data_IF_733679519226
#
_entry.id   IF_733679519226
#
_cell.length_a   1.000
_cell.length_b   1.000
_cell.length_c   1.000
_cell.angle_alpha   90.00
_cell.angle_beta   90.00
_cell.angle_gamma   90.00
#
_symmetry.space_group_name_H-M   'P 1'
#
loop_
_entity.id
_entity.type
_entity.pdbx_description
1 polymer ?
#
# COMPACT_ATOMS: atom_id res chain seq x y z
N UNK A 1 19.67 -0.46 17.57
CA UNK A 1 19.92 -1.42 18.70
C UNK A 1 19.32 -2.72 18.28
N UNK A 2 19.19 -3.88 18.57
CA UNK A 2 19.06 -5.16 18.06
C UNK A 2 17.40 -5.47 18.59
N UNK A 3 15.81 -5.42 18.09
CA UNK A 3 14.92 -5.15 18.70
C UNK A 3 13.98 -6.24 17.25
N UNK A 4 12.92 -6.28 17.88
CA UNK A 4 11.71 -7.69 17.28
C UNK A 4 11.52 -6.89 16.30
N UNK A 5 11.63 -5.32 15.89
CA UNK A 5 10.73 -4.48 15.00
C UNK A 5 11.96 -4.42 13.77
N UNK A 6 13.47 -4.71 14.38
CA UNK A 6 14.32 -4.71 13.11
C UNK A 6 14.54 -5.93 12.53
N UNK A 7 13.94 -6.76 13.36
CA UNK A 7 13.99 -8.58 12.91
C UNK A 7 13.61 -8.72 11.91
N UNK A 8 12.10 -7.76 12.45
CA UNK A 8 10.34 -8.12 11.23
C UNK A 8 11.07 -7.70 9.80
N UNK A 9 11.46 -6.47 10.06
CA UNK A 9 12.17 -5.47 8.93
C UNK A 9 13.05 -6.52 7.78
N UNK A 10 14.09 -7.39 8.32
CA UNK A 10 14.70 -7.78 7.69
C UNK A 10 14.00 -9.48 7.36
N UNK A 11 13.53 -9.83 7.42
CA UNK A 11 12.64 -11.12 6.84
C UNK A 11 11.99 -10.71 6.25
N UNK A 12 11.04 -9.18 5.94
CA UNK A 12 10.42 -9.01 4.80
C UNK A 12 11.52 -8.47 4.12
N UNK A 13 12.35 -7.78 4.17
CA UNK A 13 13.43 -7.66 2.79
C UNK A 13 13.91 -9.07 2.45
N UNK A 14 14.60 -10.15 3.53
CA UNK A 14 14.75 -11.24 2.43
C UNK A 14 13.47 -12.11 1.70
N UNK A 15 12.30 -12.19 2.46
CA UNK A 15 10.92 -12.31 1.22
C UNK A 15 11.30 -11.61 0.68
N UNK A 16 10.69 -10.27 0.41
CA UNK A 16 10.76 -9.77 -0.62
C UNK A 16 12.12 -9.85 -1.93
N UNK A 17 13.51 -10.14 -1.93
CA UNK A 17 14.19 -10.55 -2.13
C UNK A 17 14.06 -11.95 -2.97
N UNK A 18 13.79 -12.47 -2.22
CA UNK A 18 12.96 -14.23 -3.02
C UNK A 18 12.19 -14.32 -4.12
N UNK A 19 11.19 -13.24 -3.91
CA UNK A 19 10.12 -13.25 -3.97
C UNK A 19 9.78 -12.84 -5.44
N UNK A 20 10.90 -11.53 -6.12
CA UNK A 20 10.53 -11.08 -7.52
C UNK A 20 12.57 -11.01 -7.66
N UNK A 21 13.16 -11.33 -8.95
CA UNK A 21 14.68 -10.79 -8.88
C UNK A 21 14.61 -8.88 -9.10
N UNK A 22 15.61 -8.79 -8.45
CA UNK A 22 15.81 -7.13 -8.17
C UNK A 22 16.92 -6.94 -9.37
N UNK A 23 16.94 -7.77 -10.04
CA UNK A 23 17.82 -7.19 -11.46
C UNK A 23 17.86 -5.92 -11.99
N UNK A 24 17.14 -5.00 -11.31
CA UNK A 24 17.24 -3.59 -11.74
C UNK A 24 17.87 -2.35 -10.80
N UNK A 25 17.60 -2.99 -9.48
CA UNK A 25 17.98 -1.91 -8.39
C UNK A 25 19.44 -2.40 -7.66
N UNK A 26 20.60 -2.21 -8.21
CA UNK A 26 21.57 -1.82 -7.69
C UNK A 26 21.58 0.18 -7.01
N UNK A 27 21.74 -0.12 -5.41
CA UNK A 27 21.55 1.63 -5.52
C UNK A 27 20.22 2.04 -4.97
N UNK A 28 19.33 1.95 -5.82
CA UNK A 28 17.44 2.85 -5.59
C UNK A 28 16.22 2.35 -4.41
N UNK A 29 16.04 1.24 -3.93
CA UNK A 29 15.07 0.59 -3.14
C UNK A 29 16.06 0.25 -1.67
N UNK A 30 16.43 1.25 -1.32
CA UNK A 30 17.69 0.41 0.14
C UNK A 30 16.23 0.42 1.22
N UNK A 31 15.13 1.59 1.31
CA UNK A 31 14.74 1.87 2.03
C UNK A 31 12.83 1.77 1.48
N UNK A 32 12.50 1.46 0.45
CA UNK A 32 11.55 1.22 0.08
C UNK A 32 10.95 -0.13 -0.87
N UNK A 33 9.66 -0.40 -1.01
CA UNK A 33 9.30 -1.01 -1.62
C UNK A 33 9.18 -0.67 -3.13
N UNK A 34 8.92 -1.58 -4.24
CA UNK A 34 8.92 -1.36 -5.30
C UNK A 34 7.71 -0.76 -5.77
N UNK A 35 6.54 0.03 -6.48
CA UNK A 35 5.53 0.15 -6.33
C UNK A 35 4.85 -0.94 -7.04
N UNK A 36 3.70 -1.70 -6.57
CA UNK A 36 2.83 -2.67 -7.24
C UNK A 36 2.95 -3.10 -8.84
N UNK A 37 2.25 -1.64 -9.08
CA UNK A 37 2.30 -1.47 -10.34
C UNK A 37 3.49 -2.14 -11.43
N UNK A 38 4.62 -1.98 -11.05
CA UNK A 38 5.52 -2.15 -11.41
C UNK A 38 6.14 -3.91 -11.59
N UNK A 39 5.47 -4.64 -10.33
CA UNK A 39 5.82 -5.99 -10.11
C UNK A 39 4.58 -7.13 -9.97
N UNK A 40 4.48 -7.50 -11.28
CA UNK A 40 3.35 -8.22 -11.33
C UNK A 40 2.82 -9.17 -10.17
N UNK A 41 3.75 -9.97 -9.43
CA UNK A 41 3.57 -10.39 -8.85
C UNK A 41 3.26 -10.22 -6.88
N UNK A 42 3.06 -8.62 -7.09
CA UNK A 42 2.68 -7.70 -5.74
C UNK A 42 1.47 -7.02 -6.89
N UNK A 43 1.52 -7.40 -7.84
CA UNK A 43 -0.16 -6.81 -8.41
C UNK A 43 -1.41 -8.11 -8.32
N UNK A 44 -0.34 -9.39 -7.95
CA UNK A 44 -1.78 -10.53 -8.31
C UNK A 44 -1.77 -10.97 -6.73
N UNK A 45 -0.67 -10.41 -5.90
CA UNK A 45 -0.66 -11.39 -4.86
C UNK A 45 -0.93 -9.84 -3.52
N UNK A 46 -2.04 -9.28 -3.60
CA UNK A 46 -1.96 -7.96 -2.98
C UNK A 46 -2.04 -8.39 -1.29
N UNK A 47 -2.48 -9.01 -0.64
CA UNK A 47 -2.14 -9.39 0.44
C UNK A 47 -0.72 -9.49 0.89
N UNK A 48 -0.23 -10.11 0.09
CA UNK A 48 1.32 -10.44 -0.06
C UNK A 48 2.37 -8.69 0.32
N UNK A 49 1.94 -8.11 -0.65
CA UNK A 49 2.49 -6.66 -0.95
C UNK A 49 2.07 -6.02 0.35
N UNK A 50 0.80 -6.05 0.77
CA UNK A 50 0.40 -5.61 2.06
C UNK A 50 0.91 -5.96 3.26
N UNK A 51 1.22 -7.15 3.53
CA UNK A 51 1.99 -7.93 4.52
C UNK A 51 3.51 -7.02 4.32
N UNK A 52 4.40 -7.22 3.35
CA UNK A 52 5.61 -6.51 2.89
C UNK A 52 5.68 -4.94 3.50
N UNK A 53 4.48 -4.01 2.53
CA UNK A 53 4.49 -2.73 3.32
C UNK A 53 3.98 -2.65 5.07
N UNK A 54 3.74 -3.69 5.68
CA UNK A 54 3.39 -3.10 7.61
C UNK A 54 4.91 -3.20 7.53
N UNK A 55 5.31 -4.78 7.55
CA UNK A 55 6.71 -5.75 7.73
C UNK A 55 7.89 -4.39 7.49
N UNK A 56 7.63 -3.77 6.74
CA UNK A 56 8.69 -2.95 5.97
C UNK A 56 8.78 -1.10 6.25
N UNK A 57 7.64 -1.33 7.38
CA UNK A 57 7.01 0.51 7.64
C UNK A 57 8.75 1.46 8.68
N UNK A 58 8.74 2.57 7.67
CA UNK A 58 9.84 3.21 8.25
C UNK A 58 9.47 3.88 9.95
N UNK A 59 8.29 3.89 10.55
CA UNK A 59 7.72 3.32 11.63
C UNK A 59 8.09 2.26 12.76
N UNK A 60 8.80 2.21 13.22
CA UNK A 60 9.17 0.70 13.62
C UNK A 60 7.55 0.47 14.34
N UNK A 61 6.79 1.46 14.91
CA UNK A 61 5.62 1.21 15.60
C UNK A 61 4.41 0.47 14.84
N UNK A 62 4.82 1.24 13.46
CA UNK A 62 3.51 0.78 12.60
C UNK A 62 3.81 -0.98 12.47
N UNK A 63 4.58 -1.28 12.50
CA UNK A 63 5.41 -2.61 12.07
C UNK A 63 4.37 -3.92 12.73
N UNK A 64 4.89 -5.54 12.46
CA UNK A 64 4.21 -6.21 13.79
C UNK A 64 5.12 -5.88 14.88
N UNK A 65 3.88 -6.23 15.75
CA UNK A 65 4.76 -5.83 17.93
C UNK A 65 5.38 -7.61 18.02
N UNK A 66 5.02 -8.45 17.30
CA UNK A 66 5.62 -9.73 17.13
C UNK A 66 6.02 -10.18 15.90
N UNK A 67 7.11 -11.76 16.07
CA UNK A 67 6.83 -12.18 15.31
C UNK A 67 5.92 -13.82 14.87
N UNK A 68 5.30 -13.62 15.85
CA UNK A 68 4.48 -14.62 16.09
C UNK A 68 2.84 -14.27 15.26
N UNK A 69 2.54 -12.47 15.76
CA UNK A 69 2.00 -11.91 14.42
C UNK A 69 1.97 -11.78 13.29
N UNK A 70 3.59 -11.47 13.10
CA UNK A 70 3.90 -11.60 11.48
C UNK A 70 3.40 -12.91 11.10
N UNK A 71 3.85 -14.24 11.78
CA UNK A 71 3.73 -15.57 11.10
C UNK A 71 1.91 -15.93 11.14
N UNK A 72 1.17 -15.44 11.48
CA UNK A 72 0.12 -15.68 11.88
C UNK A 72 -0.60 -14.95 10.07
N UNK A 73 -0.36 -13.87 10.11
CA UNK A 73 -0.76 -12.96 8.95
C UNK A 73 0.04 -13.41 7.43
N UNK A 74 1.23 -14.15 7.55
CA UNK A 74 1.69 -14.60 6.77
C UNK A 74 1.24 -16.07 6.14
N UNK A 75 0.98 -16.82 7.38
CA UNK A 75 0.20 -17.62 7.04
C UNK A 75 -1.32 -17.46 6.57
N UNK A 76 -2.65 -16.70 6.61
CA UNK A 76 -3.30 -16.08 6.19
C UNK A 76 -2.82 -16.13 4.08
N UNK A 77 -2.09 -14.75 4.34
CA UNK A 77 -1.15 -14.72 2.95
C UNK A 77 -1.29 -15.79 1.99
N UNK A 78 -0.39 -16.96 2.55
CA UNK A 78 0.22 -18.31 1.86
C UNK A 78 -1.73 -18.90 1.58
N UNK A 79 -2.24 -19.06 2.57
CA UNK A 79 -2.99 -19.86 1.95
C UNK A 79 -4.27 -18.91 1.24
N UNK A 80 -3.97 -17.57 0.41
CA UNK A 80 -4.77 -17.04 -0.62
C UNK A 80 -3.87 -17.46 -1.74
N UNK A 81 -2.78 -16.91 -1.84
CA UNK A 81 -1.91 -17.55 -2.32
C UNK A 81 -1.98 -18.52 -3.13
N UNK A 82 -2.05 -19.80 -2.46
CA UNK A 82 -2.27 -21.49 -2.77
C UNK A 82 -3.58 -21.59 -3.13
N UNK A 83 -4.89 -20.51 -2.72
CA UNK A 83 -5.75 -21.12 -3.36
C UNK A 83 -6.21 -20.08 -4.59
N UNK A 84 -5.69 -19.40 -4.93
CA UNK A 84 -5.39 -18.74 -6.13
C UNK A 84 -4.82 -19.20 -7.23
N UNK A 85 -3.91 -20.04 -6.86
CA UNK A 85 -2.99 -20.71 -7.64
C UNK A 85 -3.09 -22.56 -7.83
N UNK A 86 -4.53 -22.77 -6.84
CA UNK A 86 -5.04 -24.20 -6.80
C UNK A 86 -6.38 -23.75 -7.40
N UNK A 87 -7.04 -22.60 -7.32
CA UNK A 87 -8.57 -22.64 -7.26
C UNK A 87 -9.02 -23.21 -6.83
N UNK A 88 -8.89 -23.63 -5.51
CA UNK A 88 -9.40 -24.88 -4.30
C UNK A 88 -9.39 -23.86 -2.88
N UNK A 89 -10.29 -23.50 -2.29
CA UNK A 89 -10.34 -22.76 -0.98
C UNK A 89 -9.30 -23.53 0.22
N UNK A 90 -9.07 -22.43 0.91
CA UNK A 90 -7.98 -22.79 2.18
C UNK A 90 -8.61 -22.42 3.44
N UNK A 91 -10.06 -22.70 3.37
CA UNK A 91 -10.71 -22.16 5.13
C UNK A 91 -9.89 -22.19 5.98
N UNK A 92 -9.44 -21.13 7.12
CA UNK A 92 -9.38 -21.21 8.84
C UNK A 92 -10.34 -20.06 9.43
N UNK A 93 -10.14 -20.45 10.38
CA UNK A 93 -11.16 -19.64 11.69
C UNK A 93 -10.24 -18.62 11.71
N UNK A 94 -10.08 -17.28 11.79
CA UNK A 94 -9.52 -15.95 12.21
C UNK A 94 -9.40 -16.32 13.53
N UNK A 95 -8.44 -15.54 14.10
CA UNK A 95 -8.18 -15.40 15.84
C UNK A 95 -8.86 -13.48 15.77
N UNK A 96 -9.03 -13.34 14.33
CA UNK A 96 -8.89 -11.36 14.75
C UNK A 96 -10.66 -11.39 14.61
N UNK A 97 -11.28 -12.01 13.44
CA UNK A 97 -12.70 -11.84 13.15
C UNK A 97 -13.65 -12.94 13.74
N UNK A 98 -14.92 -12.54 14.49
CA UNK A 98 -15.93 -13.85 14.06
C UNK A 98 -15.89 -14.29 12.94
N UNK A 99 -16.89 -15.10 13.00
CA UNK A 99 -17.30 -16.17 11.72
C UNK A 99 -18.55 -15.27 11.54
N UNK A 100 -18.95 -14.43 10.02
CA UNK A 100 -19.95 -14.01 9.46
C UNK A 100 -21.28 -14.71 9.93
N UNK A 101 -21.94 -13.59 10.06
CA UNK A 101 -23.22 -14.24 10.91
C UNK A 101 -24.54 -13.88 10.09
N UNK A 102 -24.38 -13.35 8.97
CA UNK A 102 -24.86 -13.18 7.87
C UNK A 102 -24.51 -12.90 6.39
N UNK A 103 -24.96 -13.60 5.69
CA UNK A 103 -24.56 -12.59 4.14
C UNK A 103 -25.48 -11.90 3.49
N UNK A 104 -24.91 -10.56 3.30
CA UNK A 104 -26.11 -9.05 2.94
C UNK A 104 -26.44 -9.28 1.41
N UNK A 105 -25.60 -10.19 0.99
CA UNK A 105 -26.00 -10.16 -1.02
C UNK A 105 -25.96 -11.67 -1.27
N UNK A 106 -26.37 -12.02 -2.36
CA UNK A 106 -26.13 -13.18 -2.90
C UNK A 106 -25.66 -13.42 -4.52
N UNK A 107 -25.23 -12.17 -4.16
CA UNK A 107 -24.01 -11.68 -5.39
C UNK A 107 -22.93 -11.59 -4.87
N UNK A 108 -21.96 -12.37 -5.49
CA UNK A 108 -20.46 -12.56 -4.62
C UNK A 108 -19.80 -11.58 -4.84
N UNK A 109 -19.46 -10.94 -6.02
CA UNK A 109 -18.56 -9.49 -6.71
C UNK A 109 -19.48 -8.91 -7.59
N UNK A 110 -19.38 -7.80 -8.29
CA UNK A 110 -19.13 -7.25 -8.86
C UNK A 110 -18.11 -7.35 -9.96
N UNK A 111 -17.77 -7.05 -11.58
CA UNK A 111 -16.99 -7.37 -12.31
C UNK A 111 -15.54 -6.06 -11.23
N UNK A 112 -14.36 -6.76 -11.85
CA UNK A 112 -13.26 -6.02 -10.56
C UNK A 112 -12.72 -5.27 -12.07
N UNK A 113 -12.83 -4.13 -12.09
CA UNK A 113 -12.08 -3.94 -13.54
C UNK A 113 -10.62 -2.76 -13.30
N UNK A 114 -10.81 -2.60 -11.69
CA UNK A 114 -9.49 -1.59 -11.04
C UNK A 114 -8.28 -3.09 -10.84
N UNK A 115 -7.47 -2.93 -11.22
CA UNK A 115 -5.81 -3.67 -10.75
C UNK A 115 -5.30 -3.11 -9.83
N UNK A 116 -5.21 -3.46 -8.42
CA UNK A 116 -4.77 -3.57 -6.96
C UNK A 116 -5.04 -2.14 -5.99
N UNK A 117 -5.80 -2.97 -4.97
CA UNK A 117 -6.59 -1.66 -4.26
C UNK A 117 -5.16 -1.10 -3.71
N UNK A 118 -5.52 0.37 -4.11
CA UNK A 118 -4.30 1.57 -2.88
C UNK A 118 -4.38 1.79 -1.58
N UNK A 119 -5.19 0.31 -0.79
CA UNK A 119 -4.93 0.24 0.38
C UNK A 119 -3.55 -0.33 1.04
N UNK A 120 -2.79 1.14 0.75
CA UNK A 120 -1.07 0.60 0.98
C UNK A 120 0.06 1.43 0.55
N UNK A 121 -0.61 1.68 -0.94
CA UNK A 121 0.52 3.02 -1.25
C UNK A 121 0.11 4.25 -0.34
N UNK A 122 1.46 4.59 0.14
CA UNK A 122 1.81 5.74 0.47
C UNK A 122 2.08 6.58 -0.62
N UNK A 123 1.43 8.17 -0.23
CA UNK A 123 1.86 8.99 -1.11
C UNK A 123 3.31 9.60 -0.51
N UNK A 124 4.06 9.03 -2.01
CA UNK A 124 5.59 9.32 -1.91
C UNK A 124 5.79 11.16 -1.22
N UNK A 125 6.41 11.01 -0.17
CA UNK A 125 6.61 12.85 0.47
C UNK A 125 6.78 13.37 -0.45
N UNK A 126 6.32 14.40 -0.64
CA UNK A 126 6.42 15.12 -1.89
C UNK A 126 8.02 15.94 -1.51
N UNK A 127 8.90 15.74 -1.78
CA UNK A 127 10.02 16.06 -1.64
C UNK A 127 10.29 17.59 -1.55
N UNK A 128 10.99 18.34 -0.70
CA UNK A 128 10.67 19.82 -0.13
C UNK A 128 11.91 19.72 -0.71
N UNK A 129 12.50 20.42 -2.39
CA UNK A 129 13.32 20.55 -2.67
C UNK A 129 13.38 21.94 -2.56
N UNK A 130 14.69 22.42 -2.17
CA UNK A 130 15.48 23.73 -2.43
C UNK A 130 14.85 25.00 -2.15
N UNK A 131 14.88 25.86 -1.51
CA UNK A 131 14.54 27.00 -1.10
C UNK A 131 16.30 27.45 -1.92
N UNK A 132 16.22 27.20 -3.28
CA UNK A 132 17.44 28.74 -3.52
C UNK A 132 17.73 28.91 -4.92
N UNK A 133 16.91 30.20 -5.45
CA UNK A 133 16.88 30.43 -7.24
C UNK A 133 15.96 30.78 -8.27
N UNK A 134 14.85 31.40 -8.45
CA UNK A 134 15.51 32.30 -9.24
C UNK A 134 14.06 33.19 -9.64
N UNK A 135 14.59 34.74 -9.37
CA UNK A 135 13.47 35.87 -9.44
C UNK A 135 13.65 36.32 -11.08
N UNK A 136 12.57 36.39 -11.98
CA UNK A 136 12.54 36.38 -13.14
C UNK A 136 10.61 36.56 -13.28
N UNK A 137 10.27 37.76 -12.83
CA UNK A 137 9.84 39.31 -14.08
C UNK A 137 8.89 38.60 -14.86
N UNK A 138 7.30 39.32 -14.80
CA UNK A 138 6.67 39.30 -15.55
C UNK A 138 5.22 39.80 -15.16
N UNK A 139 5.08 41.10 -14.83
CA UNK A 139 3.78 41.45 -14.67
C UNK A 139 2.69 41.30 -16.12
N UNK A 140 1.47 40.58 -15.77
CA UNK A 140 0.32 39.52 -16.52
C UNK A 140 -1.20 40.05 -15.48
N UNK A 141 -1.75 40.41 -16.49
CA UNK A 141 -2.89 41.26 -16.18
C UNK A 141 -4.17 40.24 -15.36
N UNK A 142 -4.41 40.66 -14.37
CA UNK A 142 -5.69 40.11 -13.50
C UNK A 142 -6.86 40.11 -14.21
N UNK A 143 -7.67 38.20 -14.13
CA UNK A 143 -9.00 38.72 -14.51
C UNK A 143 -9.84 39.16 -13.47
N UNK A 144 -10.99 39.56 -13.98
CA UNK A 144 -11.96 40.66 -13.66
C UNK A 144 -13.32 39.57 -12.77
N UNK A 145 -13.46 39.99 -11.91
CA UNK A 145 -14.46 39.31 -11.17
C UNK A 145 -16.16 39.40 -11.27
N UNK A 146 -16.75 38.76 -12.01
CA UNK A 146 -17.87 39.51 -12.66
C UNK A 146 -19.00 39.71 -11.26
N UNK A 147 -19.36 40.52 -10.55
CA UNK A 147 -20.00 41.17 -9.48
C UNK A 147 -22.14 40.22 -10.01
N UNK A 148 -21.92 39.53 -9.28
CA UNK A 148 -23.26 38.86 -9.32
C UNK A 148 -24.07 39.85 -7.93
N UNK A 149 -25.40 40.11 -8.15
CA UNK A 149 -26.50 40.08 -7.16
C UNK A 149 -26.90 41.36 -6.38
N UNK A 150 -28.07 42.06 -6.47
CA UNK A 150 -29.17 42.02 -5.82
C UNK A 150 -29.36 43.00 -5.42
N UNK A 151 -30.84 43.05 -5.84
CA UNK A 151 -31.99 43.97 -4.61
C UNK A 151 -32.48 46.11 -5.39
N UNK A 152 -33.91 45.33 -5.74
CA UNK A 152 -35.31 46.05 -5.17
C UNK A 152 -35.12 47.82 -4.65
N UNK A 153 -35.87 48.32 -5.30
CA UNK A 153 -37.45 48.85 -5.06
C UNK A 153 -37.79 49.91 -6.18
N UNK A 154 -39.23 49.56 -6.58
CA UNK A 154 -39.77 50.90 -7.19
C UNK A 154 -40.80 50.99 -7.98
#
# INVERSE_FOLDING_TARGET
>A
GPSVASDLYTVARTLAVLTFDFQGYTNVFVDSLPDPDNIEVLRTYESFYRLLVRATDPDPAQRFASASEMAEQLTGVLREVVALQTGRPRPALSTLFGTELRVTDTVLFAEQVDDVSRLGARAAASGRGGRFGRRKGGTGPLPGIPAQGGGVVG
#
